data_IF_384622917174
#
_entry.id   IF_384622917174
#
_cell.length_a   1.000
_cell.length_b   1.000
_cell.length_c   1.000
_cell.angle_alpha   90.00
_cell.angle_beta   90.00
_cell.angle_gamma   90.00
#
_symmetry.space_group_name_H-M   'P 1'
#
loop_
_entity.id
_entity.type
_entity.pdbx_description
1 polymer ?
#
# COMPACT_ATOMS: atom_id res chain seq x y z
N UNK A 1 -10.93 6.67 22.58
CA UNK A 1 -10.23 5.52 23.46
C UNK A 1 -10.75 4.77 22.82
N UNK A 2 -10.05 3.70 22.31
CA UNK A 2 -10.42 1.95 21.78
C UNK A 2 -9.96 1.35 23.46
N UNK A 3 -11.75 0.98 23.59
CA UNK A 3 -11.36 0.20 25.09
C UNK A 3 -11.35 -0.70 24.87
N UNK A 4 -9.69 -1.65 25.25
CA UNK A 4 -9.84 -3.09 24.86
C UNK A 4 -10.42 -3.67 26.00
N UNK A 5 -11.38 -4.62 25.51
CA UNK A 5 -12.65 -5.24 26.33
C UNK A 5 -12.19 -6.70 26.96
N UNK A 6 -12.30 -6.92 27.79
CA UNK A 6 -11.69 -7.68 28.98
C UNK A 6 -13.14 -8.62 28.96
N UNK A 7 -12.94 -9.96 28.87
CA UNK A 7 -14.15 -10.75 29.53
C UNK A 7 -14.11 -11.34 31.02
N UNK A 8 -14.39 -11.85 32.02
CA UNK A 8 -14.43 -12.41 33.23
C UNK A 8 -15.28 -13.70 33.14
N UNK A 9 -14.68 -14.89 33.22
CA UNK A 9 -15.39 -15.86 33.17
C UNK A 9 -14.86 -16.79 34.43
N UNK A 10 -16.13 -16.79 35.42
CA UNK A 10 -16.51 -17.64 36.55
C UNK A 10 -17.53 -17.61 37.30
N UNK A 11 -17.25 -18.80 38.26
CA UNK A 11 -19.27 -19.19 38.08
C UNK A 11 -19.63 -18.89 39.38
N UNK A 12 -18.66 -18.20 40.74
CA UNK A 12 -18.67 -17.43 41.43
C UNK A 12 -19.38 -15.91 41.04
N UNK A 13 -20.92 -16.12 41.67
CA UNK A 13 -21.59 -14.47 41.51
C UNK A 13 -21.21 -13.41 42.15
N UNK A 14 -20.37 -13.55 43.26
CA UNK A 14 -19.67 -12.52 44.21
C UNK A 14 -18.05 -12.21 43.50
N UNK A 15 -17.44 -13.61 43.24
CA UNK A 15 -16.16 -13.24 42.12
C UNK A 15 -16.30 -12.12 41.20
N UNK A 16 -17.58 -12.48 40.50
CA UNK A 16 -18.10 -12.04 39.08
C UNK A 16 -18.51 -10.36 39.41
N UNK A 17 -19.17 -10.00 40.18
CA UNK A 17 -19.46 -8.85 40.58
C UNK A 17 -18.59 -8.53 40.86
N UNK A 18 -18.28 -8.34 42.05
CA UNK A 18 -16.71 -7.69 42.73
C UNK A 18 -15.33 -7.39 41.90
N UNK A 19 -15.37 -8.55 40.92
CA UNK A 19 -13.96 -8.29 40.25
C UNK A 19 -14.85 -7.49 38.52
N UNK A 20 -15.84 -7.47 38.11
CA UNK A 20 -16.33 -6.24 37.37
C UNK A 20 -16.12 -4.82 37.59
N UNK A 21 -17.06 -4.62 39.07
CA UNK A 21 -17.01 -3.18 39.65
C UNK A 21 -15.44 -2.89 39.05
N UNK A 22 -14.67 -3.25 40.49
CA UNK A 22 -13.41 -3.10 40.52
C UNK A 22 -12.99 -2.71 39.35
N UNK A 23 -12.89 -3.50 37.87
CA UNK A 23 -12.36 -3.07 36.90
C UNK A 23 -12.90 -2.15 36.12
N UNK A 24 -13.86 -1.50 36.10
CA UNK A 24 -14.88 -0.71 35.63
C UNK A 24 -14.85 0.87 36.42
N UNK A 25 -14.38 0.60 37.73
CA UNK A 25 -14.06 1.68 38.56
C UNK A 25 -12.49 2.09 38.38
N UNK A 26 -11.91 1.47 37.67
CA UNK A 26 -10.44 1.34 36.96
C UNK A 26 -10.30 2.22 35.59
N UNK A 27 -11.55 2.21 34.79
CA UNK A 27 -11.77 2.69 33.30
C UNK A 27 -11.71 1.75 32.55
N UNK A 28 -11.31 0.67 32.82
CA UNK A 28 -11.54 -0.89 32.19
C UNK A 28 -12.94 -1.17 31.49
N UNK A 29 -13.19 -1.61 30.21
CA UNK A 29 -14.37 -2.29 29.81
C UNK A 29 -14.37 -3.71 30.16
N UNK A 30 -15.13 -3.89 30.88
CA UNK A 30 -15.16 -5.30 31.51
C UNK A 30 -16.92 -5.55 31.17
N UNK A 31 -16.63 -6.99 30.67
CA UNK A 31 -18.34 -7.97 30.87
C UNK A 31 -17.58 -9.05 31.58
N UNK A 32 -19.07 -9.87 32.19
CA UNK A 32 -18.62 -11.15 33.04
C UNK A 32 -19.80 -12.19 32.77
N UNK A 33 -19.29 -13.43 32.64
CA UNK A 33 -20.12 -14.37 32.72
C UNK A 33 -19.77 -16.11 33.16
N UNK A 34 -20.65 -16.75 33.77
CA UNK A 34 -20.94 -17.63 34.44
C UNK A 34 -20.13 -18.86 34.10
N UNK A 35 -19.75 -19.16 32.80
CA UNK A 35 -19.40 -20.24 32.02
C UNK A 35 -18.37 -20.11 31.00
N UNK A 36 -17.54 -21.46 30.59
CA UNK A 36 -17.14 -21.77 29.17
C UNK A 36 -18.01 -21.14 27.79
N UNK A 37 -19.31 -21.87 28.60
CA UNK A 37 -20.30 -21.50 27.52
C UNK A 37 -20.80 -20.20 27.12
N UNK A 38 -20.96 -19.82 27.72
CA UNK A 38 -21.72 -17.78 27.72
C UNK A 38 -20.46 -17.66 27.20
N UNK A 39 -19.11 -17.66 27.74
CA UNK A 39 -18.04 -16.56 27.29
C UNK A 39 -17.74 -17.14 25.86
N UNK A 40 -17.89 -18.01 25.05
CA UNK A 40 -18.05 -18.23 24.02
C UNK A 40 -18.81 -17.91 23.33
N UNK A 41 -20.45 -17.68 23.49
CA UNK A 41 -21.57 -17.26 22.88
C UNK A 41 -21.06 -15.77 22.72
N UNK A 42 -20.42 -15.08 23.72
CA UNK A 42 -20.14 -13.63 24.26
C UNK A 42 -19.08 -13.09 22.92
N UNK A 43 -18.49 -14.05 22.77
CA UNK A 43 -16.90 -13.92 21.86
C UNK A 43 -17.54 -14.26 19.92
N UNK A 44 -18.72 -14.56 19.97
CA UNK A 44 -19.16 -15.15 18.65
C UNK A 44 -19.84 -13.74 17.93
N UNK A 45 -20.41 -13.17 19.48
CA UNK A 45 -21.17 -11.57 19.34
C UNK A 45 -19.86 -10.41 19.06
N UNK A 46 -19.14 -10.10 19.88
CA UNK A 46 -17.97 -9.17 20.05
C UNK A 46 -16.50 -9.61 19.84
N UNK A 47 -15.56 -9.26 19.73
CA UNK A 47 -14.42 -9.65 20.22
C UNK A 47 -13.61 -8.96 21.55
N UNK A 48 -13.22 -10.02 22.05
CA UNK A 48 -12.15 -9.63 23.45
C UNK A 48 -10.86 -9.61 23.49
N UNK A 49 -10.31 -8.72 24.41
CA UNK A 49 -8.66 -8.05 24.18
C UNK A 49 -8.03 -9.59 24.93
N UNK A 50 -8.38 -9.16 26.28
CA UNK A 50 -8.13 -10.14 27.19
C UNK A 50 -9.31 -11.00 27.70
N UNK A 51 -9.49 -11.97 28.38
CA UNK A 51 -10.26 -12.84 28.72
C UNK A 51 -9.47 -14.28 30.18
N UNK A 52 -10.22 -13.41 31.36
CA UNK A 52 -9.99 -14.06 32.41
C UNK A 52 -10.64 -15.09 32.89
N UNK A 53 -9.99 -16.39 32.94
CA UNK A 53 -11.08 -17.45 33.35
C UNK A 53 -10.64 -18.26 34.73
N UNK A 54 -11.27 -18.97 35.68
CA UNK A 54 -11.11 -19.59 36.74
C UNK A 54 -10.67 -21.28 36.20
N UNK A 55 -10.13 -21.48 36.46
CA UNK A 55 -9.79 -23.13 36.21
C UNK A 55 -11.18 -23.83 36.24
N UNK A 56 -11.80 -23.89 37.14
CA UNK A 56 -13.12 -24.60 37.90
C UNK A 56 -14.35 -23.98 37.45
N UNK A 57 -14.86 -24.17 36.89
CA UNK A 57 -16.24 -23.99 36.61
C UNK A 57 -17.82 -25.81 36.50
N UNK A 58 -18.10 -25.36 36.86
CA UNK A 58 -19.48 -26.41 36.65
C UNK A 58 -19.36 -26.68 35.34
N UNK A 59 -20.15 -28.15 35.04
CA UNK A 59 -20.39 -28.07 33.76
C UNK A 59 -19.20 -29.21 32.55
N UNK A 60 -18.26 -29.19 33.68
CA UNK A 60 -17.62 -30.21 32.63
C UNK A 60 -16.46 -29.36 31.90
N UNK A 61 -16.39 -28.48 31.55
CA UNK A 61 -15.41 -27.55 30.51
C UNK A 61 -14.74 -26.87 31.95
N UNK A 62 -13.52 -26.69 31.42
CA UNK A 62 -12.27 -26.49 32.65
C UNK A 62 -12.18 -24.85 32.21
N UNK A 63 -11.47 -24.13 32.39
CA UNK A 63 -10.71 -22.62 32.47
C UNK A 63 -9.60 -23.20 31.16
N UNK A 64 -8.99 -24.50 31.26
CA UNK A 64 -7.91 -24.77 30.04
C UNK A 64 -8.10 -25.60 28.93
N UNK A 65 -9.70 -25.86 29.02
CA UNK A 65 -10.18 -26.43 27.64
C UNK A 65 -10.63 -25.18 26.98
N UNK A 66 -11.62 -24.09 28.05
CA UNK A 66 -11.82 -22.85 27.38
C UNK A 66 -10.76 -21.92 26.85
N UNK A 67 -9.32 -22.10 27.49
CA UNK A 67 -8.80 -21.05 26.93
C UNK A 67 -7.77 -22.05 25.38
N UNK A 68 -7.85 -23.25 25.85
CA UNK A 68 -7.57 -24.48 24.51
C UNK A 68 -8.54 -23.71 23.25
N UNK A 69 -9.71 -23.55 23.52
CA UNK A 69 -10.76 -23.24 22.84
C UNK A 69 -10.83 -21.75 21.94
N UNK A 70 -10.62 -20.71 22.80
CA UNK A 70 -10.15 -19.66 22.62
C UNK A 70 -9.29 -19.48 21.36
N UNK A 71 -7.77 -20.03 21.86
CA UNK A 71 -6.63 -20.04 21.48
C UNK A 71 -6.59 -19.98 19.91
N UNK A 72 -7.19 -21.66 19.58
CA UNK A 72 -7.99 -22.08 18.53
C UNK A 72 -9.00 -21.15 17.63
N UNK A 73 -9.70 -20.73 18.07
CA UNK A 73 -10.84 -19.86 17.27
C UNK A 73 -10.33 -18.34 17.30
N UNK A 74 -10.11 -17.84 18.03
CA UNK A 74 -9.51 -16.18 18.74
C UNK A 74 -8.20 -16.06 18.67
N UNK A 75 -7.29 -15.98 17.86
CA UNK A 75 -5.81 -16.46 18.14
C UNK A 75 -5.46 -15.00 18.53
N UNK A 76 -6.32 -13.73 18.17
CA UNK A 76 -5.81 -12.78 18.90
C UNK A 76 -6.09 -12.13 20.23
N UNK A 77 -6.83 -12.90 21.26
CA UNK A 77 -7.25 -12.57 22.36
C UNK A 77 -6.17 -13.45 23.16
N UNK A 78 -5.67 -12.67 24.45
CA UNK A 78 -5.37 -13.26 25.41
C UNK A 78 -5.95 -13.70 26.30
N UNK A 79 -5.48 -14.81 27.07
CA UNK A 79 -6.57 -15.59 28.39
C UNK A 79 -5.10 -16.01 29.22
N UNK A 80 -5.82 -15.01 30.45
CA UNK A 80 -5.48 -15.41 31.95
C UNK A 80 -6.03 -16.58 32.64
N UNK A 81 -5.33 -17.31 33.20
CA UNK A 81 -6.26 -18.22 34.04
C UNK A 81 -5.94 -17.73 35.52
N UNK A 82 -7.15 -17.92 36.28
CA UNK A 82 -7.16 -17.85 37.75
C UNK A 82 -7.34 -18.82 38.60
N UNK A 83 -6.62 -19.36 39.68
CA UNK A 83 -7.12 -20.40 39.87
C UNK A 83 -6.93 -20.51 41.85
N UNK A 84 -7.47 -21.00 42.36
CA UNK A 84 -7.19 -21.23 44.10
C UNK A 84 -5.81 -22.09 44.00
N UNK A 85 -5.39 -23.12 43.42
CA UNK A 85 -4.15 -23.77 43.63
C UNK A 85 -3.18 -23.65 42.24
N UNK A 86 -2.38 -23.09 42.22
CA UNK A 86 -1.34 -22.63 41.37
C UNK A 86 0.23 -23.64 41.32
N UNK A 87 -0.16 -24.63 41.48
CA UNK A 87 1.23 -26.00 41.18
C UNK A 87 1.80 -25.55 40.31
N UNK A 88 2.66 -25.99 39.93
CA UNK A 88 3.94 -25.73 39.01
C UNK A 88 3.45 -26.95 37.72
N UNK A 89 2.53 -28.28 37.76
CA UNK A 89 2.01 -28.58 36.94
C UNK A 89 0.91 -27.93 36.20
N UNK A 90 0.30 -27.10 37.01
CA UNK A 90 -1.24 -26.53 36.84
C UNK A 90 -0.43 -25.11 36.13
N UNK A 91 0.41 -24.76 36.50
CA UNK A 91 1.10 -23.75 35.35
C UNK A 91 1.60 -23.87 34.55
N UNK A 92 2.58 -24.81 34.26
CA UNK A 92 3.08 -25.36 33.11
C UNK A 92 1.65 -26.17 31.80
N UNK A 93 1.06 -26.57 32.17
CA UNK A 93 -0.39 -27.22 31.47
C UNK A 93 -1.13 -26.10 31.02
N UNK A 94 -1.25 -24.63 32.09
CA UNK A 94 -2.29 -23.53 31.00
C UNK A 94 -1.09 -23.22 30.44
N UNK A 95 -0.04 -22.68 30.60
CA UNK A 95 1.16 -22.36 29.34
C UNK A 95 1.06 -22.95 27.87
N UNK A 96 1.32 -24.36 28.17
CA UNK A 96 1.45 -25.37 27.14
C UNK A 96 -0.24 -25.06 26.29
N UNK A 97 -1.23 -24.78 27.16
CA UNK A 97 -2.94 -24.40 26.51
C UNK A 97 -2.85 -23.56 25.59
N UNK A 98 -1.92 -22.37 26.31
CA UNK A 98 -1.91 -21.22 25.61
C UNK A 98 -2.46 -20.06 26.34
N UNK A 99 -2.32 -19.93 27.62
CA UNK A 99 -2.64 -18.76 28.93
C UNK A 99 -1.60 -18.21 28.44
N UNK A 100 -1.68 -16.61 28.63
CA UNK A 100 -0.80 -15.58 28.62
C UNK A 100 -0.03 -15.54 29.50
N UNK A 101 -1.18 -15.65 30.61
CA UNK A 101 -0.60 -15.46 32.27
C UNK A 101 -1.27 -16.28 33.31
N UNK A 102 -1.04 -16.32 34.40
CA UNK A 102 -2.05 -16.59 35.79
C UNK A 102 -1.86 -16.27 36.32
N UNK A 103 -3.07 -16.27 37.36
CA UNK A 103 -3.05 -15.51 38.87
C UNK A 103 -3.65 -16.56 39.93
N UNK A 104 -2.66 -16.59 40.86
CA UNK A 104 -3.95 -17.35 42.37
C UNK A 104 -4.50 -16.63 43.10
N UNK A 105 -5.53 -17.14 43.33
CA UNK A 105 -6.73 -16.80 44.07
C UNK A 105 -6.56 -17.22 45.68
N UNK A 106 -6.49 -16.57 46.81
CA UNK A 106 -7.05 -15.09 46.67
C UNK A 106 -6.01 -13.84 46.07
N UNK A 107 -6.34 -13.19 45.13
CA UNK A 107 -5.18 -11.86 45.32
C UNK A 107 -5.84 -10.81 44.97
N UNK A 108 -5.06 -9.50 44.82
CA UNK A 108 -5.28 -8.17 45.05
C UNK A 108 -5.57 -7.72 44.02
N UNK A 109 -6.59 -6.85 44.07
CA UNK A 109 -7.01 -5.97 42.93
C UNK A 109 -5.40 -5.15 42.34
N UNK A 110 -4.78 -4.93 42.51
CA UNK A 110 -3.41 -4.42 42.02
C UNK A 110 -2.63 -5.50 41.33
N UNK A 111 -2.76 -6.74 42.09
CA UNK A 111 -1.78 -8.04 41.15
C UNK A 111 -2.72 -8.51 39.76
N UNK A 112 -4.12 -8.22 39.78
CA UNK A 112 -5.20 -8.40 38.79
C UNK A 112 -4.64 -7.51 37.49
N UNK A 113 -4.66 -6.60 38.11
CA UNK A 113 -4.56 -4.96 37.46
C UNK A 113 -3.27 -5.19 35.91
N UNK A 114 -1.87 -5.57 37.53
CA UNK A 114 -0.41 -5.76 36.93
C UNK A 114 -0.70 -6.96 35.72
N UNK A 115 -1.37 -8.10 36.11
CA UNK A 115 -1.58 -8.88 34.89
C UNK A 115 -1.98 -8.26 33.73
N UNK A 116 -3.35 -8.07 33.51
CA UNK A 116 -4.20 -7.43 32.78
C UNK A 116 -3.40 -6.24 31.60
N UNK A 117 -2.73 -5.29 32.72
CA UNK A 117 -1.97 -4.60 31.86
C UNK A 117 -0.98 -4.90 30.85
N UNK A 118 -0.23 -6.10 31.50
CA UNK A 118 0.80 -6.99 31.39
C UNK A 118 0.20 -7.29 29.40
N UNK A 119 -0.94 -7.83 29.76
CA UNK A 119 -1.60 -8.48 28.61
C UNK A 119 -1.96 -7.86 28.02
N UNK A 120 -2.76 -6.34 27.94
CA UNK A 120 -3.19 -5.44 27.17
C UNK A 120 -2.38 -4.92 26.41
N UNK A 121 -1.22 -4.53 27.39
CA UNK A 121 0.12 -3.90 26.08
C UNK A 121 0.55 -4.87 25.51
N UNK A 122 0.94 -6.13 25.59
CA UNK A 122 1.22 -7.07 24.58
C UNK A 122 0.14 -7.41 23.60
N UNK A 123 -1.23 -7.47 23.44
CA UNK A 123 -1.50 -7.52 22.52
C UNK A 123 -1.55 -6.20 21.38
N UNK A 124 -1.79 -4.91 22.43
CA UNK A 124 -1.29 -3.80 21.47
C UNK A 124 -0.01 -3.78 20.43
N UNK A 125 0.75 -4.36 21.22
CA UNK A 125 2.08 -4.30 20.49
C UNK A 125 1.91 -5.37 19.58
N UNK A 126 1.15 -6.68 19.48
CA UNK A 126 0.78 -7.40 18.62
C UNK A 126 0.03 -6.82 17.53
N UNK A 127 -0.81 -6.26 17.53
CA UNK A 127 -1.93 -5.40 16.41
C UNK A 127 -0.87 -4.57 15.83
N UNK A 128 -0.18 -3.71 16.63
CA UNK A 128 1.05 -3.00 15.85
C UNK A 128 1.76 -3.44 14.65
N UNK A 129 2.20 -4.83 15.09
CA UNK A 129 3.05 -5.51 14.25
C UNK A 129 2.10 -5.79 12.67
N UNK A 130 1.04 -6.31 13.19
CA UNK A 130 0.23 -6.50 12.15
C UNK A 130 -0.19 -5.74 11.51
N UNK A 131 -0.28 -4.41 11.76
CA UNK A 131 -0.76 -3.30 10.79
C UNK A 131 0.25 -3.21 9.84
N UNK A 132 1.82 -2.91 10.74
CA UNK A 132 2.81 -2.58 9.83
C UNK A 132 3.40 -3.78 8.70
N UNK A 133 2.68 -4.92 9.11
CA UNK A 133 3.45 -5.65 8.33
C UNK A 133 2.19 -5.88 7.29
N UNK A 134 1.26 -5.41 7.36
CA UNK A 134 0.18 -5.42 6.27
C UNK A 134 0.28 -3.86 5.52
N UNK A 135 0.48 -2.72 5.89
CA UNK A 135 0.86 -1.63 5.54
C UNK A 135 2.25 -1.93 4.56
N UNK A 136 3.30 -2.27 4.60
CA UNK A 136 4.53 -3.10 4.05
C UNK A 136 4.06 -3.57 2.78
N UNK A 137 3.37 -4.82 2.96
CA UNK A 137 2.74 -5.46 2.11
C UNK A 137 2.06 -4.78 1.21
N UNK A 138 1.57 -3.55 0.90
CA UNK A 138 0.26 -3.16 0.82
C UNK A 138 1.56 -2.33 -0.43
N UNK A 139 2.44 -1.75 0.32
CA UNK A 139 3.19 -1.00 -0.16
C UNK A 139 4.12 -1.80 -1.10
N UNK A 140 4.84 -2.97 -1.32
CA UNK A 140 5.52 -4.39 -2.01
C UNK A 140 4.76 -4.22 -2.83
N UNK A 141 3.48 -4.03 -3.22
CA UNK A 141 2.44 -4.56 -4.17
C UNK A 141 2.65 -3.31 -5.63
N UNK A 142 2.16 -2.18 -4.28
CA UNK A 142 2.25 -1.04 -5.65
C UNK A 142 3.21 -0.30 -5.74
N UNK A 143 4.36 -0.49 -5.38
CA UNK A 143 5.99 -0.44 -5.97
C UNK A 143 6.15 -1.55 -6.99
N UNK A 144 5.79 -2.90 -6.62
CA UNK A 144 5.77 -3.61 -8.00
C UNK A 144 5.23 -3.43 -9.41
N UNK A 145 3.95 -3.19 -9.01
CA UNK A 145 3.38 -2.56 -10.07
C UNK A 145 3.50 -1.53 -11.01
N UNK A 146 4.16 -0.21 -10.01
CA UNK A 146 4.84 0.90 -10.70
C UNK A 146 5.85 0.26 -11.35
N UNK A 147 7.11 -0.97 -11.39
CA UNK A 147 8.05 -1.00 -11.33
C UNK A 147 7.65 -2.32 -12.84
N UNK A 148 6.61 -3.05 -12.72
CA UNK A 148 6.14 -3.71 -13.77
C UNK A 148 5.88 -2.93 -15.11
N UNK A 149 5.01 -1.67 -14.42
CA UNK A 149 4.50 -0.73 -15.82
C UNK A 149 5.71 -0.14 -16.51
N UNK A 150 6.64 0.51 -15.98
CA UNK A 150 7.96 0.82 -16.39
C UNK A 150 8.94 -0.20 -16.94
N UNK A 151 9.20 -1.42 -16.35
CA UNK A 151 9.40 -2.34 -17.20
C UNK A 151 9.01 -2.85 -18.62
N UNK A 152 7.59 -2.66 -18.62
CA UNK A 152 6.97 -2.70 -20.03
C UNK A 152 7.24 -1.85 -20.72
N UNK A 153 7.06 -0.65 -20.38
CA UNK A 153 7.32 0.24 -21.38
C UNK A 153 8.69 0.47 -22.00
N UNK A 154 9.33 0.33 -21.33
CA UNK A 154 10.94 0.34 -21.38
C UNK A 154 11.29 -0.85 -22.63
N UNK A 155 10.80 -2.18 -22.36
CA UNK A 155 10.83 -3.39 -23.54
C UNK A 155 9.94 -2.94 -24.83
N UNK A 156 9.10 -2.60 -24.61
CA UNK A 156 7.77 -2.05 -25.77
C UNK A 156 8.79 -0.79 -26.87
N UNK A 157 9.55 0.21 -25.77
CA UNK A 157 10.07 0.79 -26.56
C UNK A 157 11.46 0.02 -27.33
N UNK A 158 11.86 -0.86 -26.47
CA UNK A 158 13.21 -1.65 -26.97
C UNK A 158 13.04 -2.27 -28.49
N UNK A 159 11.84 -2.95 -28.36
CA UNK A 159 11.06 -3.57 -29.24
C UNK A 159 11.00 -3.04 -30.84
N UNK A 160 10.18 -1.34 -30.86
CA UNK A 160 10.19 -0.45 -31.97
C UNK A 160 11.31 0.09 -32.28
N UNK A 161 12.88 0.34 -31.37
CA UNK A 161 13.61 1.07 -32.03
C UNK A 161 14.40 0.00 -32.72
N UNK A 162 14.26 -1.54 -32.23
CA UNK A 162 14.92 -2.58 -33.34
C UNK A 162 14.09 -2.48 -34.55
N UNK A 163 12.85 -2.52 -34.87
CA UNK A 163 12.60 -2.72 -35.85
C UNK A 163 12.59 -1.19 -36.69
N UNK A 164 12.82 -0.10 -36.11
CA UNK A 164 13.16 1.27 -36.45
C UNK A 164 14.67 0.96 -37.13
N UNK A 165 15.74 0.12 -36.69
CA UNK A 165 16.44 0.28 -37.21
C UNK A 165 16.88 -0.85 -38.56
N UNK A 166 15.43 -1.72 -38.72
CA UNK A 166 15.50 -2.63 -39.69
C UNK A 166 14.84 -1.81 -40.80
N UNK A 167 14.15 -0.15 -40.22
CA UNK A 167 13.58 0.14 -41.84
C UNK A 167 14.88 0.88 -42.80
N UNK A 168 13.74 1.44 -43.74
CA UNK A 168 14.90 1.58 -45.02
C UNK A 168 14.99 3.24 -44.62
N UNK A 169 14.05 4.00 -44.32
CA UNK A 169 13.55 5.06 -43.95
C UNK A 169 13.66 6.05 -42.86
N UNK A 170 13.96 7.00 -42.66
CA UNK A 170 13.56 7.63 -41.20
C UNK A 170 12.36 8.10 -41.14
N UNK A 171 11.62 8.17 -41.83
CA UNK A 171 9.83 8.44 -41.31
C UNK A 171 9.47 6.88 -41.07
N UNK A 172 9.67 6.11 -41.87
CA UNK A 172 8.96 4.61 -41.26
C UNK A 172 9.53 4.28 -39.77
N UNK A 173 10.81 4.91 -39.82
CA UNK A 173 11.52 4.38 -38.60
C UNK A 173 11.13 5.54 -37.22
N UNK A 174 10.59 6.53 -37.42
CA UNK A 174 9.75 7.40 -36.42
C UNK A 174 8.49 7.20 -36.10
N UNK A 175 7.65 6.93 -36.96
CA UNK A 175 6.27 6.84 -37.47
C UNK A 175 5.84 5.86 -35.63
N UNK A 176 6.42 4.98 -35.30
CA UNK A 176 5.65 3.91 -34.18
C UNK A 176 5.73 5.09 -32.86
N UNK A 177 7.21 5.33 -32.59
CA UNK A 177 7.01 6.27 -31.66
C UNK A 177 6.42 7.74 -31.38
N UNK A 178 6.43 8.17 -32.64
CA UNK A 178 5.32 9.16 -32.86
C UNK A 178 3.86 8.90 -32.18
N UNK A 179 3.61 7.54 -32.92
CA UNK A 179 2.00 7.08 -32.69
C UNK A 179 2.25 6.69 -31.02
N UNK A 180 3.40 6.37 -30.63
CA UNK A 180 3.09 6.05 -29.16
C UNK A 180 2.94 7.43 -28.52
N UNK A 181 3.90 8.33 -28.88
CA UNK A 181 3.43 9.87 -27.55
C UNK A 181 2.04 10.65 -28.13
N UNK A 182 1.58 10.27 -29.57
CA UNK A 182 0.56 10.81 -29.80
C UNK A 182 -0.56 9.69 -28.98
N UNK A 183 -0.63 8.99 -28.71
CA UNK A 183 -1.60 8.04 -27.34
C UNK A 183 -1.24 8.53 -26.50
N UNK A 184 -0.61 8.83 -25.94
CA UNK A 184 -0.19 8.95 -24.52
C UNK A 184 -0.42 10.45 -24.15
N UNK A 185 0.52 11.73 -24.75
CA UNK A 185 -0.17 13.46 -24.48
C UNK A 185 -1.27 13.78 -25.47
N UNK A 186 -1.86 12.88 -26.33
CA UNK A 186 -2.54 13.25 -27.77
C UNK A 186 -2.48 14.85 -27.90
N UNK A 187 -0.87 15.58 -28.22
CA UNK A 187 -1.26 16.89 -29.08
C UNK A 187 -1.86 16.44 -30.44
N UNK A 188 -2.31 17.80 -30.41
CA UNK A 188 -3.29 18.37 -31.95
C UNK A 188 -2.19 18.36 -33.09
N UNK A 189 -0.99 18.89 -32.61
CA UNK A 189 -0.27 18.93 -33.63
C UNK A 189 1.30 18.57 -33.32
N UNK A 190 2.02 17.01 -34.09
CA UNK A 190 3.27 16.30 -33.47
C UNK A 190 4.49 16.61 -34.77
N UNK A 191 5.51 17.26 -34.16
CA UNK A 191 6.45 16.63 -35.72
C UNK A 191 7.91 16.90 -35.40
N UNK A 192 8.92 16.30 -35.74
CA UNK A 192 9.81 15.69 -35.86
C UNK A 192 10.95 16.67 -37.36
N UNK A 193 11.62 17.37 -36.56
CA UNK A 193 12.50 18.18 -37.38
C UNK A 193 14.28 17.96 -36.83
N UNK A 194 14.83 18.04 -38.30
CA UNK A 194 16.40 17.71 -38.47
C UNK A 194 16.88 19.20 -38.49
N UNK A 195 18.31 19.49 -38.22
CA UNK A 195 19.10 20.50 -37.83
C UNK A 195 19.55 20.97 -39.65
N UNK A 196 19.17 21.85 -40.31
CA UNK A 196 20.04 22.13 -41.72
C UNK A 196 20.99 23.14 -41.55
N UNK A 197 21.37 23.74 -42.68
CA UNK A 197 22.24 24.74 -42.89
C UNK A 197 21.56 26.03 -42.11
N UNK A 198 22.29 27.02 -42.22
CA UNK A 198 22.07 28.47 -41.70
C UNK A 198 21.03 28.31 -40.62
N UNK A 199 21.49 28.02 -39.75
CA UNK A 199 20.24 27.54 -38.51
C UNK A 199 18.97 27.49 -38.75
N UNK A 200 18.49 26.35 -39.27
CA UNK A 200 16.94 26.35 -39.87
C UNK A 200 17.20 24.57 -39.53
N UNK A 201 15.86 24.34 -39.10
CA UNK A 201 15.10 23.22 -39.13
C UNK A 201 14.62 22.93 -39.85
N UNK A 202 14.82 21.68 -40.42
CA UNK A 202 13.46 21.02 -41.72
C UNK A 202 13.01 19.54 -41.25
N UNK A 203 11.62 19.78 -41.55
CA UNK A 203 10.45 19.13 -40.86
C UNK A 203 10.95 17.19 -41.61
N UNK A 204 11.15 16.43 -40.81
CA UNK A 204 10.98 15.19 -41.26
C UNK A 204 9.80 14.36 -41.78
N UNK A 205 8.90 14.81 -40.41
CA UNK A 205 7.75 13.58 -40.05
C UNK A 205 6.82 14.81 -39.55
N UNK A 206 5.50 15.14 -39.60
CA UNK A 206 4.40 15.66 -39.01
C UNK A 206 3.38 15.29 -39.04
N UNK A 207 2.40 15.04 -38.10
CA UNK A 207 1.08 14.74 -37.72
C UNK A 207 0.25 16.38 -37.25
N UNK A 208 -1.16 15.75 -37.32
CA UNK A 208 -2.27 17.04 -36.54
C UNK A 208 -3.24 17.32 -37.40
N UNK A 209 -3.65 18.07 -36.77
CA UNK A 209 -5.28 18.82 -37.16
C UNK A 209 -4.74 19.96 -37.83
N UNK A 210 -3.44 20.37 -38.08
CA UNK A 210 -3.16 21.73 -38.55
C UNK A 210 -1.77 21.78 -39.03
N UNK A 211 -1.63 22.56 -40.67
CA UNK A 211 -0.63 22.17 -41.37
C UNK A 211 0.55 23.07 -40.54
N UNK A 212 1.21 22.28 -39.81
CA UNK A 212 2.94 22.60 -39.05
C UNK A 212 3.98 22.85 -40.42
N UNK A 213 4.63 24.13 -40.35
CA UNK A 213 5.66 24.46 -40.91
C UNK A 213 6.80 23.66 -41.60
N UNK A 214 7.15 23.66 -42.93
CA UNK A 214 8.08 21.99 -43.33
C UNK A 214 9.40 23.22 -42.64
N UNK A 215 10.06 24.19 -42.83
CA UNK A 215 10.89 24.85 -42.07
C UNK A 215 10.63 25.86 -40.49
N UNK A 216 11.44 25.36 -39.76
CA UNK A 216 11.56 26.42 -38.55
C UNK A 216 12.87 27.08 -38.28
N UNK A 217 13.20 28.35 -37.93
CA UNK A 217 14.19 29.18 -37.43
C UNK A 217 14.65 28.69 -36.41
N UNK A 218 15.86 27.94 -35.94
CA UNK A 218 16.20 27.22 -34.79
C UNK A 218 15.89 28.26 -33.73
N UNK A 219 15.00 27.90 -32.56
CA UNK A 219 14.75 28.59 -31.45
C UNK A 219 15.46 28.25 -30.48
N UNK A 220 15.92 28.86 -29.65
CA UNK A 220 16.30 29.13 -28.03
C UNK A 220 15.36 28.14 -27.19
N UNK A 221 16.76 27.14 -26.64
CA UNK A 221 15.38 26.07 -25.37
C UNK A 221 14.30 26.66 -24.69
N UNK A 222 13.53 26.20 -24.86
CA UNK A 222 11.95 26.79 -23.73
C UNK A 222 10.64 26.80 -24.37
N UNK A 223 9.74 26.49 -23.80
CA UNK A 223 8.34 26.49 -24.16
C UNK A 223 8.55 27.82 -25.66
N UNK A 224 8.15 27.49 -26.77
CA UNK A 224 7.65 28.21 -27.60
C UNK A 224 6.27 28.90 -27.31
N UNK A 225 6.02 29.94 -27.16
CA UNK A 225 4.57 30.89 -27.60
C UNK A 225 5.06 30.79 -28.81
N UNK A 226 4.22 30.27 -29.75
CA UNK A 226 4.10 30.24 -31.33
C UNK A 226 2.43 30.30 -31.31
N UNK A 227 1.91 31.47 -31.09
CA UNK A 227 0.39 31.89 -31.38
C UNK A 227 -0.06 31.96 -33.03
N UNK A 228 1.92 31.97 -33.60
CA UNK A 228 1.16 32.14 -35.24
C UNK A 228 1.00 30.73 -35.74
N UNK A 229 1.29 29.79 -34.87
CA UNK A 229 0.57 28.15 -35.41
C UNK A 229 -0.81 27.62 -35.37
N UNK A 230 -1.45 28.62 -34.51
CA UNK A 230 -2.81 28.44 -33.90
C UNK A 230 -2.91 27.42 -32.58
N UNK A 231 -2.00 27.36 -31.91
CA UNK A 231 -1.83 26.59 -30.95
C UNK A 231 -1.92 27.19 -29.40
N UNK A 232 -2.72 26.71 -28.52
CA UNK A 232 -2.47 27.54 -27.18
C UNK A 232 -1.57 27.12 -26.36
N UNK A 233 -1.15 25.75 -26.64
CA UNK A 233 0.42 25.87 -25.51
C UNK A 233 1.29 24.62 -27.09
N UNK A 234 2.52 25.07 -27.13
CA UNK A 234 3.38 24.48 -27.69
C UNK A 234 4.62 24.27 -26.76
N UNK A 235 5.34 23.18 -27.81
CA UNK A 235 6.98 22.65 -27.15
C UNK A 235 7.82 22.34 -28.32
N UNK A 236 9.32 23.21 -27.73
CA UNK A 236 9.99 22.87 -29.35
C UNK A 236 11.02 22.05 -28.46
N UNK A 237 11.37 20.87 -28.40
CA UNK A 237 12.33 20.25 -27.30
C UNK A 237 13.59 19.57 -28.41
N UNK A 238 14.47 19.55 -27.60
CA UNK A 238 15.57 19.41 -28.55
C UNK A 238 15.80 17.48 -28.04
N UNK A 239 16.44 16.49 -29.12
CA UNK A 239 16.60 15.68 -29.45
C UNK A 239 18.05 15.43 -29.53
N UNK A 240 18.70 16.18 -28.34
CA UNK A 240 20.65 16.19 -28.18
C UNK A 240 20.83 17.10 -29.18
N UNK A 241 21.83 16.35 -30.38
CA UNK A 241 22.42 17.34 -31.38
C UNK A 241 21.50 16.56 -33.09
N UNK A 242 20.14 15.97 -32.77
CA UNK A 242 20.07 15.16 -33.69
C UNK A 242 18.81 15.31 -34.39
N UNK A 243 18.00 16.33 -33.39
CA UNK A 243 16.66 17.06 -33.83
C UNK A 243 15.86 17.58 -32.92
N UNK A 244 14.88 18.02 -33.21
CA UNK A 244 13.98 18.98 -32.26
C UNK A 244 12.55 17.98 -32.34
N UNK A 245 11.86 17.93 -31.23
CA UNK A 245 10.66 17.16 -31.58
C UNK A 245 9.31 18.46 -30.74
N UNK A 246 8.18 18.67 -31.83
CA UNK A 246 7.40 19.84 -31.80
C UNK A 246 6.31 19.38 -31.19
N UNK A 247 5.61 19.39 -30.10
CA UNK A 247 4.17 19.30 -29.59
C UNK A 247 3.46 20.64 -29.55
N UNK A 248 2.34 20.46 -29.95
CA UNK A 248 1.29 21.97 -30.04
C UNK A 248 -0.17 21.54 -29.28
N UNK A 249 -0.40 22.16 -28.50
CA UNK A 249 -2.01 21.58 -27.98
C UNK A 249 -3.00 22.85 -28.33
N UNK A 250 -4.48 22.27 -28.37
CA UNK A 250 -5.52 23.37 -28.94
C UNK A 250 -5.33 23.78 -27.41
N UNK A 251 -5.81 23.10 -26.34
CA UNK A 251 -5.85 23.36 -25.17
C UNK A 251 -4.75 23.17 -24.10
N UNK A 252 -5.20 23.38 -22.63
CA UNK A 252 -4.12 23.17 -21.85
C UNK A 252 -4.31 21.84 -21.73
N UNK A 253 -2.62 21.11 -21.87
CA UNK A 253 -2.08 20.19 -21.35
C UNK A 253 -1.43 19.62 -19.89
N UNK A 254 -1.68 18.73 -19.70
CA UNK A 254 -0.88 17.56 -18.64
C UNK A 254 0.54 17.49 -18.93
N UNK A 255 1.14 17.83 -20.21
CA UNK A 255 2.52 17.50 -20.78
C UNK A 255 3.37 18.41 -20.04
N UNK A 256 4.31 17.48 -19.20
CA UNK A 256 5.81 18.05 -18.90
C UNK A 256 6.99 17.46 -19.22
N UNK A 257 7.81 18.16 -19.79
CA UNK A 257 9.14 17.88 -20.15
C UNK A 257 9.62 16.77 -19.44
N UNK A 258 9.65 17.02 -18.04
CA UNK A 258 10.46 16.38 -17.22
C UNK A 258 9.84 14.47 -16.88
N UNK A 259 8.42 14.45 -17.77
CA UNK A 259 7.86 13.47 -17.77
C UNK A 259 9.09 11.96 -18.07
N UNK A 260 9.09 10.87 -16.49
CA UNK A 260 10.24 10.09 -16.95
C UNK A 260 10.13 8.92 -18.25
N UNK A 261 8.74 8.93 -18.81
CA UNK A 261 8.26 8.59 -19.90
C UNK A 261 8.46 9.09 -21.08
N UNK A 262 8.55 10.36 -21.12
CA UNK A 262 8.66 11.26 -22.37
C UNK A 262 10.40 11.62 -22.52
N UNK A 263 10.97 11.33 -21.26
CA UNK A 263 12.50 11.25 -21.91
C UNK A 263 13.15 10.23 -22.19
N UNK A 264 12.53 8.91 -22.05
CA UNK A 264 12.75 7.73 -22.44
C UNK A 264 12.41 7.62 -24.13
N UNK A 265 11.83 8.39 -24.57
CA UNK A 265 10.88 8.44 -25.64
C UNK A 265 11.89 9.12 -26.47
N UNK A 266 11.97 10.53 -25.63
CA UNK A 266 12.96 11.56 -26.27
C UNK A 266 14.13 11.19 -26.65
N UNK A 267 14.70 10.30 -25.72
CA UNK A 267 15.95 9.42 -25.82
C UNK A 267 15.82 8.54 -27.29
N UNK A 268 15.18 7.50 -27.13
CA UNK A 268 14.39 6.73 -28.12
C UNK A 268 14.95 7.66 -29.93
N UNK A 269 13.64 8.53 -29.75
CA UNK A 269 13.64 9.42 -30.94
C UNK A 269 15.23 10.07 -31.69
N UNK A 270 16.24 10.36 -30.81
CA UNK A 270 17.74 11.03 -30.49
C UNK A 270 18.43 9.81 -31.26
N UNK A 271 17.99 8.21 -30.86
CA UNK A 271 18.91 7.68 -30.96
C UNK A 271 19.09 7.17 -32.73
N UNK A 272 17.51 7.09 -32.88
CA UNK A 272 17.07 6.94 -34.51
C UNK A 272 17.54 7.66 -35.29
N UNK A 273 17.54 9.31 -34.86
CA UNK A 273 18.06 10.05 -35.80
C UNK A 273 19.41 10.19 -35.98
N UNK A 274 20.08 9.72 -35.13
CA UNK A 274 21.20 9.59 -34.97
C UNK A 274 21.93 8.35 -36.10
N UNK A 275 21.26 7.46 -36.05
CA UNK A 275 22.07 6.59 -37.15
C UNK A 275 20.87 6.12 -38.56
N UNK A 276 20.23 6.71 -38.52
CA UNK A 276 19.56 7.09 -40.00
C UNK A 276 19.82 8.62 -40.53
#
# INVERSE_FOLDING_TARGET
>A
MIHDPILIVDDEADVRITLLEALEGQGYAAEAVASGEQALARMAERAFTVVVTDLHMPGGQTGLDLIATIRQRYPDTLCVLSTAFATLDTSIEALKRGAYDLIQKPFRLAEMEMVLNRALDHARLLRKVQDYQAELEARILSRTRDLQEVAQEAMALCELSLQALDSRSVSNALDPLLDRLAARWAPDGLACYRPGANDTLHRLLARGTRPLPAHLERPQPGPLVAPELGYFEAHLLPLGNAGWLYLGFEDRSSFTDSDPAFLLLARHLELILRLK
#
